data_IF_587989886837
#
_entry.id   IF_587989886837
#
_cell.length_a   1.000
_cell.length_b   1.000
_cell.length_c   1.000
_cell.angle_alpha   90.00
_cell.angle_beta   90.00
_cell.angle_gamma   90.00
#
_symmetry.space_group_name_H-M   'P 1'
#
loop_
_entity.id
_entity.type
_entity.pdbx_description
1 polymer ?
#
# COMPACT_ATOMS: atom_id res chain seq x y z
N UNK A 1 16.18 -23.01 29.53
CA UNK A 1 14.88 -22.42 29.49
C UNK A 1 15.00 -21.54 28.74
N UNK A 2 14.96 -21.65 27.62
CA UNK A 2 14.70 -20.11 26.39
C UNK A 2 13.60 -19.34 26.61
N UNK A 3 14.20 -18.17 26.71
CA UNK A 3 12.98 -17.26 27.20
C UNK A 3 12.87 -16.91 25.63
N UNK A 4 11.75 -16.96 25.33
CA UNK A 4 10.89 -16.88 24.01
C UNK A 4 10.80 -14.94 24.55
N UNK A 5 11.22 -14.52 23.57
CA UNK A 5 11.15 -13.13 23.20
C UNK A 5 9.99 -12.43 23.00
N UNK A 6 9.13 -12.14 23.58
CA UNK A 6 7.87 -11.67 23.15
C UNK A 6 7.95 -10.01 22.02
N UNK A 7 7.77 -10.40 21.16
CA UNK A 7 7.91 -9.31 19.55
C UNK A 7 6.58 -8.40 20.13
N UNK A 8 5.43 -8.30 20.85
CA UNK A 8 4.68 -7.46 21.35
C UNK A 8 5.66 -6.16 21.98
N UNK A 9 6.54 -5.76 22.55
CA UNK A 9 6.56 -4.84 22.95
C UNK A 9 6.99 -2.95 22.27
N UNK A 10 7.51 -3.71 21.15
CA UNK A 10 7.87 -2.17 20.61
C UNK A 10 6.50 -1.37 19.79
N UNK A 11 5.35 -2.09 19.70
CA UNK A 11 4.00 -1.43 19.21
C UNK A 11 3.54 -0.37 20.56
N UNK A 12 3.96 -1.18 22.02
CA UNK A 12 3.01 -0.35 22.55
C UNK A 12 4.44 0.55 23.29
N UNK A 13 5.37 0.77 23.32
CA UNK A 13 6.69 1.89 23.33
C UNK A 13 6.02 3.31 22.34
N UNK A 14 5.72 3.03 21.18
CA UNK A 14 4.76 4.05 20.55
C UNK A 14 3.96 4.56 20.90
N UNK A 15 2.95 3.94 21.91
CA UNK A 15 2.14 4.80 22.10
C UNK A 15 1.79 5.67 23.33
N UNK A 16 3.09 5.46 24.12
CA UNK A 16 3.09 6.23 25.55
C UNK A 16 3.84 8.15 25.19
N UNK A 17 3.92 8.47 23.91
CA UNK A 17 4.63 9.40 24.74
C UNK A 17 5.29 10.22 22.53
N UNK A 18 4.57 11.03 22.34
CA UNK A 18 4.85 11.40 21.30
C UNK A 18 5.40 13.47 21.52
N UNK A 19 6.54 13.15 21.63
CA UNK A 19 7.36 14.66 20.92
C UNK A 19 7.61 14.07 19.77
N UNK A 20 7.06 14.66 18.93
CA UNK A 20 6.92 14.90 17.21
C UNK A 20 8.16 15.20 16.95
N UNK A 21 8.91 14.39 16.95
CA UNK A 21 10.51 14.68 16.37
C UNK A 21 9.40 14.29 14.56
N UNK A 22 10.27 15.20 13.67
CA UNK A 22 9.99 14.98 12.46
C UNK A 22 9.68 13.91 11.72
N UNK A 23 8.70 13.05 11.12
CA UNK A 23 8.79 11.54 10.80
C UNK A 23 10.17 10.94 9.85
N UNK A 24 10.15 12.30 9.31
CA UNK A 24 11.56 12.14 8.91
C UNK A 24 12.70 11.25 9.18
N UNK A 25 12.75 12.19 10.47
CA UNK A 25 14.18 11.69 11.38
C UNK A 25 14.60 10.15 12.25
N UNK A 26 12.98 9.46 12.23
CA UNK A 26 12.73 8.41 12.60
C UNK A 26 12.98 7.37 11.40
N UNK A 27 12.04 8.24 9.90
CA UNK A 27 12.58 7.07 8.88
C UNK A 27 14.11 6.67 8.63
N UNK A 28 14.37 7.51 8.87
CA UNK A 28 16.30 7.82 8.26
C UNK A 28 16.98 6.11 8.91
N UNK A 29 16.38 5.70 10.14
CA UNK A 29 17.00 4.61 11.02
C UNK A 29 16.59 3.56 10.42
N UNK A 30 15.39 3.27 9.89
CA UNK A 30 14.56 1.97 9.45
C UNK A 30 15.41 1.12 8.72
N UNK A 31 15.26 -0.15 8.64
CA UNK A 31 15.94 -1.10 7.58
C UNK A 31 15.24 -0.60 5.99
N UNK A 32 16.21 -0.74 5.26
CA UNK A 32 15.46 -0.57 3.95
C UNK A 32 14.03 -1.13 3.31
N UNK A 33 13.79 -2.37 4.58
CA UNK A 33 12.67 -3.40 4.21
C UNK A 33 11.71 -3.36 5.20
N UNK A 34 11.94 -2.18 5.82
CA UNK A 34 11.20 -2.21 7.27
C UNK A 34 9.67 -2.14 6.53
N UNK A 35 9.63 -1.17 5.48
CA UNK A 35 7.85 -0.88 5.20
C UNK A 35 7.33 -2.15 4.14
N UNK A 36 7.94 -2.63 3.71
CA UNK A 36 7.60 -3.81 3.03
C UNK A 36 7.30 -5.08 3.99
N UNK A 37 8.07 -5.15 5.16
CA UNK A 37 7.79 -6.04 6.24
C UNK A 37 6.33 -5.86 6.89
N UNK A 38 6.39 -4.51 7.24
CA UNK A 38 5.23 -3.98 7.86
C UNK A 38 3.72 -4.43 7.05
N UNK A 39 3.98 -3.44 5.80
CA UNK A 39 2.88 -3.40 5.05
C UNK A 39 2.45 -5.14 4.85
N UNK A 40 3.49 -5.91 4.38
CA UNK A 40 2.96 -7.36 4.28
C UNK A 40 2.24 -8.19 4.89
N UNK A 41 2.58 -7.26 6.27
CA UNK A 41 2.06 -8.45 7.41
C UNK A 41 0.98 -7.69 7.62
N UNK A 42 0.68 -6.21 7.45
CA UNK A 42 -0.55 -5.57 7.24
C UNK A 42 -1.87 -6.49 6.81
N UNK A 43 -1.20 -6.47 5.46
CA UNK A 43 -1.91 -6.98 4.08
C UNK A 43 -2.45 -8.17 4.66
N UNK A 44 -1.47 -9.75 5.30
CA UNK A 44 -1.67 -10.85 5.34
C UNK A 44 -3.12 -10.66 6.41
N UNK A 45 -2.75 -9.94 7.56
CA UNK A 45 -3.77 -10.07 8.60
C UNK A 45 -5.01 -9.45 7.77
N UNK A 46 -5.14 -8.10 7.20
CA UNK A 46 -6.45 -7.39 6.79
C UNK A 46 -7.24 -8.64 5.40
N UNK A 47 -6.35 -9.42 4.86
CA UNK A 47 -7.16 -10.45 4.10
C UNK A 47 -7.64 -11.66 5.28
N UNK A 48 -7.14 -12.16 6.16
CA UNK A 48 -7.48 -13.31 6.55
C UNK A 48 -8.47 -12.87 7.66
N UNK A 49 -8.72 -11.49 8.11
CA UNK A 49 -9.63 -10.88 9.11
C UNK A 49 -10.89 -10.77 7.83
N UNK A 50 -10.73 -10.50 6.82
CA UNK A 50 -11.86 -10.36 5.93
C UNK A 50 -12.68 -11.99 5.59
N UNK A 51 -11.47 -12.85 5.48
CA UNK A 51 -11.89 -14.09 5.23
C UNK A 51 -12.76 -14.84 5.67
N UNK A 52 -11.75 -14.66 7.66
CA UNK A 52 -12.85 -15.05 8.51
C UNK A 52 -14.19 -14.02 8.82
N UNK A 53 -14.34 -13.31 8.13
CA UNK A 53 -15.76 -12.70 7.89
C UNK A 53 -16.35 -12.42 7.11
N UNK A 54 -16.27 -13.81 6.35
CA UNK A 54 -17.05 -13.57 4.90
C UNK A 54 -17.01 -12.09 4.17
N UNK A 55 -16.24 -11.64 4.02
CA UNK A 55 -16.22 -10.46 3.20
C UNK A 55 -15.22 -11.01 2.24
N UNK A 56 -15.72 -10.53 0.66
CA UNK A 56 -14.77 -10.32 -0.67
C UNK A 56 -13.82 -9.78 -0.03
N UNK A 57 -12.52 -10.52 -0.81
CA UNK A 57 -11.40 -10.01 -0.74
C UNK A 57 -10.91 -9.29 -2.43
N UNK A 58 -10.31 -8.23 -2.52
CA UNK A 58 -10.15 -7.74 -3.91
C UNK A 58 -8.58 -7.91 -4.04
N UNK A 59 -7.63 -8.33 -5.20
CA UNK A 59 -7.04 -8.64 -5.44
C UNK A 59 -6.14 -8.34 -6.82
N UNK A 60 -4.78 -7.97 -7.36
CA UNK A 60 -4.09 -8.15 -8.18
C UNK A 60 -3.99 -9.21 -8.82
N UNK A 61 -4.25 -10.08 -9.76
CA UNK A 61 -3.92 -10.92 -10.34
C UNK A 61 -3.48 -11.12 -11.94
N UNK A 62 -2.33 -11.04 -12.72
CA UNK A 62 -1.84 -11.31 -14.04
C UNK A 62 -2.62 -9.64 -14.76
N UNK A 63 -2.28 -9.26 -14.41
CA UNK A 63 -2.79 -7.24 -14.60
C UNK A 63 -4.22 -7.48 -14.71
N UNK A 64 -5.28 -8.13 -14.14
CA UNK A 64 -6.70 -7.79 -13.92
C UNK A 64 -6.30 -7.55 -12.24
N UNK A 65 -8.16 -6.79 -11.69
CA UNK A 65 -8.53 -6.36 -10.88
C UNK A 65 -9.42 -7.56 -10.66
N UNK A 66 -8.98 -8.15 -9.26
CA UNK A 66 -10.51 -9.93 -8.98
C UNK A 66 -10.79 -9.32 -7.63
N UNK A 67 -12.17 -9.99 -8.21
CA UNK A 67 -12.69 -10.43 -6.59
C UNK A 67 -12.92 -11.56 -6.00
N UNK A 68 -12.19 -12.05 -5.12
CA UNK A 68 -12.69 -13.29 -4.34
C UNK A 68 -13.73 -13.68 -3.62
N UNK A 69 -14.98 -14.08 -3.60
CA UNK A 69 -16.26 -14.36 -3.00
C UNK A 69 -15.91 -14.93 -1.56
N UNK A 70 -16.60 -15.25 -0.36
CA UNK A 70 -15.92 -15.86 0.76
C UNK A 70 -16.64 -17.59 0.14
N UNK A 71 -17.47 -18.00 -1.11
CA UNK A 71 -17.44 -18.75 -1.29
C UNK A 71 -15.90 -19.61 -2.40
N UNK A 72 -15.23 -18.98 -2.67
CA UNK A 72 -14.00 -19.11 -3.76
C UNK A 72 -14.45 -18.52 -4.53
N UNK A 73 -15.36 -18.28 -5.09
CA UNK A 73 -16.03 -17.58 -6.72
C UNK A 73 -15.03 -16.45 -7.23
N UNK A 74 -14.49 -16.34 -7.77
CA UNK A 74 -13.77 -14.67 -8.50
C UNK A 74 -14.15 -14.38 -9.58
N UNK A 75 -14.85 -12.75 -9.61
CA UNK A 75 -15.11 -12.25 -10.20
C UNK A 75 -14.19 -11.21 -11.06
N UNK A 76 -13.83 -11.07 -12.05
CA UNK A 76 -13.08 -10.54 -12.43
C UNK A 76 -13.62 -8.84 -12.47
N UNK A 77 -13.13 -7.97 -12.43
CA UNK A 77 -13.88 -6.21 -11.81
C UNK A 77 -13.68 -5.34 -12.85
N UNK A 78 -11.93 -5.56 -13.40
CA UNK A 78 -11.31 -4.56 -14.43
C UNK A 78 -9.92 -5.11 -14.57
N UNK A 79 -9.67 -4.98 -15.91
CA UNK A 79 -8.38 -4.77 -16.38
C UNK A 79 -7.53 -3.63 -16.14
N UNK A 80 -6.48 -3.93 -16.10
CA UNK A 80 -5.32 -2.78 -15.54
C UNK A 80 -4.47 -2.84 -16.72
N UNK A 81 -5.18 -1.56 -17.39
CA UNK A 81 -4.60 -1.01 -19.09
C UNK A 81 -3.28 -0.04 -18.42
N UNK A 82 -1.90 -0.88 -18.10
CA UNK A 82 -0.93 0.01 -18.39
C UNK A 82 -0.64 0.77 -19.21
N UNK A 83 -0.68 2.20 -19.44
CA UNK A 83 -0.35 3.14 -20.26
C UNK A 83 1.13 2.84 -19.98
N UNK A 84 1.50 2.46 -21.28
CA UNK A 84 3.21 2.36 -21.31
C UNK A 84 3.85 4.04 -21.04
N UNK A 85 4.90 4.08 -20.26
CA UNK A 85 5.84 5.04 -20.51
C UNK A 85 6.64 6.19 -21.95
N UNK A 86 5.98 5.17 -22.90
CA UNK A 86 6.01 5.65 -23.81
C UNK A 86 4.70 6.68 -24.80
N UNK A 87 3.63 6.24 -23.73
CA UNK A 87 2.45 6.66 -24.33
C UNK A 87 2.02 7.97 -23.12
N UNK A 88 3.17 8.38 -22.37
CA UNK A 88 3.38 9.12 -21.35
C UNK A 88 3.82 10.22 -22.15
N UNK A 89 2.64 11.16 -22.55
CA UNK A 89 3.14 12.33 -23.50
C UNK A 89 4.02 13.39 -23.27
N UNK A 90 5.56 12.49 -23.19
CA UNK A 90 6.33 13.97 -22.73
C UNK A 90 5.84 15.32 -23.16
N UNK A 91 5.64 15.72 -23.04
CA UNK A 91 5.29 17.32 -23.22
C UNK A 91 6.40 18.38 -23.10
N UNK A 92 7.09 18.14 -24.44
CA UNK A 92 8.82 19.14 -24.86
C UNK A 92 8.00 20.32 -24.55
N UNK A 93 8.01 20.77 -23.11
CA UNK A 93 7.88 21.71 -22.38
C UNK A 93 8.85 23.16 -22.83
N UNK A 94 9.10 23.50 -23.84
CA UNK A 94 10.24 24.89 -24.15
C UNK A 94 10.07 25.71 -23.03
N UNK A 95 11.53 26.05 -23.06
CA UNK A 95 11.42 27.42 -22.09
C UNK A 95 10.63 28.79 -21.77
N UNK A 96 9.58 29.00 -20.75
CA UNK A 96 9.04 29.96 -21.04
C UNK A 96 7.09 29.67 -21.32
N UNK A 97 6.87 28.31 -21.18
CA UNK A 97 5.69 27.27 -21.70
C UNK A 97 4.78 27.48 -20.14
N UNK A 98 3.88 27.97 -20.57
CA UNK A 98 2.68 28.41 -19.33
C UNK A 98 1.91 27.51 -19.31
N UNK A 99 1.40 26.35 -18.16
CA UNK A 99 0.69 25.36 -18.18
C UNK A 99 -0.78 25.94 -17.36
N UNK A 100 -2.23 25.95 -18.17
CA UNK A 100 -3.19 26.37 -17.78
C UNK A 100 -4.21 25.10 -17.47
N UNK A 101 -4.44 24.96 -16.44
CA UNK A 101 -4.88 24.49 -15.87
C UNK A 101 -6.98 24.50 -15.87
N UNK A 102 -7.65 24.11 -16.86
CA UNK A 102 -8.81 24.62 -17.11
C UNK A 102 -9.63 23.78 -16.32
N UNK A 103 -10.94 24.42 -15.40
CA UNK A 103 -11.38 24.18 -14.69
C UNK A 103 -12.76 23.03 -15.54
N UNK A 104 -13.07 22.04 -15.50
CA UNK A 104 -13.63 20.82 -16.14
C UNK A 104 -15.24 21.41 -15.28
N UNK A 105 -16.37 22.04 -16.05
CA UNK A 105 -17.62 22.30 -15.64
C UNK A 105 -18.17 20.84 -15.63
#
# INVERSE_FOLDING_TARGET
>A
MSRRKTRSGFYQTLKQGWKVGELSAYEEHLPADFFETVGRRAAINAINENRAMNLPVTLMRNGKVMREMPDGKQEVISEIHLISSEQYQVRNLVKGAVIHVGKKR
#
